data_IF_812710363068
#
_entry.id   IF_812710363068
#
_cell.length_a   1.000
_cell.length_b   1.000
_cell.length_c   1.000
_cell.angle_alpha   90.00
_cell.angle_beta   90.00
_cell.angle_gamma   90.00
#
_symmetry.space_group_name_H-M   'P 1'
#
loop_
_entity.id
_entity.type
_entity.pdbx_description
1 polymer ?
#
# COMPACT_ATOMS: atom_id res chain seq x y z
N UNK A 1 23.01 8.73 -16.01
CA UNK A 1 23.03 7.36 -14.96
C UNK A 1 22.83 7.95 -13.87
N UNK A 2 22.09 8.05 -13.32
CA UNK A 2 22.74 9.17 -12.05
C UNK A 2 22.38 8.08 -10.88
N UNK A 3 23.30 7.82 -9.82
CA UNK A 3 23.48 7.85 -8.74
C UNK A 3 22.21 6.65 -7.90
N UNK A 4 22.66 5.28 -8.26
CA UNK A 4 22.10 3.86 -7.63
C UNK A 4 22.21 4.38 -6.18
N UNK A 5 23.84 5.00 -5.68
CA UNK A 5 24.46 4.50 -4.04
C UNK A 5 24.02 5.66 -3.58
N UNK A 6 23.51 6.93 -3.68
CA UNK A 6 22.71 8.05 -2.91
C UNK A 6 21.26 7.70 -2.49
N UNK A 7 20.50 6.93 -3.13
CA UNK A 7 19.50 6.42 -2.38
C UNK A 7 19.06 5.62 -1.65
N UNK A 8 20.39 5.05 -0.86
CA UNK A 8 20.07 4.32 0.70
C UNK A 8 20.07 4.83 1.37
N UNK A 9 20.78 5.80 1.85
CA UNK A 9 20.66 6.58 2.73
C UNK A 9 19.91 6.93 3.37
N UNK A 10 18.63 7.19 2.44
CA UNK A 10 17.31 7.32 2.70
C UNK A 10 16.37 6.56 3.05
N UNK A 11 16.42 5.21 2.95
CA UNK A 11 15.34 4.22 2.79
C UNK A 11 15.27 3.66 4.36
N UNK A 12 13.85 3.54 4.67
CA UNK A 12 13.78 2.59 6.02
C UNK A 12 13.39 1.32 5.87
N UNK A 13 13.49 0.30 6.16
CA UNK A 13 12.81 -1.17 6.10
C UNK A 13 11.76 -1.20 6.95
N UNK A 14 10.86 -1.64 6.24
CA UNK A 14 9.44 -2.16 7.16
C UNK A 14 9.40 -3.70 6.96
N UNK A 15 8.65 -4.10 7.88
CA UNK A 15 8.48 -5.58 7.93
C UNK A 15 7.11 -5.63 7.67
N UNK A 16 6.50 -6.07 6.64
CA UNK A 16 4.84 -6.13 6.38
C UNK A 16 4.55 -7.29 5.97
N UNK A 17 3.43 -7.61 6.06
CA UNK A 17 3.24 -9.23 5.99
C UNK A 17 2.32 -8.83 4.45
N UNK A 18 2.33 -9.99 3.29
CA UNK A 18 1.76 -9.85 2.24
C UNK A 18 1.93 -11.07 1.97
N UNK A 19 0.64 -11.80 1.01
CA UNK A 19 0.37 -12.72 0.56
C UNK A 19 1.23 -12.83 -1.06
N UNK A 20 1.28 -13.95 -1.19
CA UNK A 20 2.29 -14.34 -2.67
C UNK A 20 1.68 -13.53 -3.54
N UNK A 21 0.55 -13.53 -4.11
CA UNK A 21 -0.16 -13.00 -5.00
C UNK A 21 -0.13 -10.91 -4.88
N UNK A 22 0.06 -10.73 -3.66
CA UNK A 22 -0.03 -9.34 -3.49
C UNK A 22 1.72 -8.74 -3.74
N UNK A 23 2.61 -9.42 -3.20
CA UNK A 23 4.04 -9.76 -3.55
C UNK A 23 4.24 -9.88 -4.94
N UNK A 24 3.81 -10.92 -6.20
CA UNK A 24 3.74 -10.84 -7.38
C UNK A 24 3.09 -9.65 -8.19
N UNK A 25 1.94 -9.63 -8.00
CA UNK A 25 1.43 -7.87 -8.48
C UNK A 25 2.30 -6.93 -8.40
N UNK A 26 2.79 -6.50 -6.92
CA UNK A 26 3.96 -5.65 -6.63
C UNK A 26 5.22 -5.58 -7.75
N UNK A 27 5.73 -6.54 -7.82
CA UNK A 27 6.92 -6.74 -8.78
C UNK A 27 6.44 -6.65 -10.32
N UNK A 28 5.02 -7.26 -10.67
CA UNK A 28 4.76 -6.24 -11.80
C UNK A 28 4.36 -5.58 -12.49
N UNK A 29 3.70 -4.86 -10.94
CA UNK A 29 3.42 -3.25 -11.20
C UNK A 29 4.49 -2.42 -11.57
N UNK A 30 5.64 -2.48 -10.52
CA UNK A 30 6.81 -2.23 -10.98
C UNK A 30 7.64 -2.56 -11.93
N UNK A 31 7.60 -3.72 -12.29
CA UNK A 31 8.15 -3.62 -13.69
C UNK A 31 7.58 -2.92 -15.00
N UNK A 32 6.06 -3.08 -14.96
CA UNK A 32 5.30 -2.26 -15.94
C UNK A 32 5.69 -1.16 -16.07
N UNK A 33 5.83 -0.11 -14.96
CA UNK A 33 5.62 1.05 -14.69
C UNK A 33 7.30 1.75 -14.60
N UNK A 34 7.85 0.67 -14.98
CA UNK A 34 9.49 1.01 -15.11
C UNK A 34 10.46 1.59 -13.92
N UNK A 35 9.32 1.22 -12.84
CA UNK A 35 9.67 1.78 -11.09
C UNK A 35 10.66 0.69 -10.28
N UNK A 36 11.07 1.53 -9.14
CA UNK A 36 11.27 0.66 -8.18
C UNK A 36 10.19 -0.07 -7.30
N UNK A 37 9.96 -1.02 -6.42
CA UNK A 37 8.91 -1.41 -5.91
C UNK A 37 9.23 -0.20 -4.80
N UNK A 38 9.90 0.22 -4.26
CA UNK A 38 9.38 1.76 -2.76
C UNK A 38 9.28 2.31 -3.41
N UNK A 39 9.33 2.79 -4.99
CA UNK A 39 8.33 4.14 -5.62
C UNK A 39 6.67 3.73 -6.04
N UNK A 40 6.69 2.28 -6.26
CA UNK A 40 5.18 1.97 -5.99
C UNK A 40 4.50 2.10 -4.85
N UNK A 41 5.27 2.17 -3.80
CA UNK A 41 4.84 2.17 -1.90
C UNK A 41 4.51 3.55 -1.89
N UNK A 42 5.83 4.20 -2.20
CA UNK A 42 5.18 5.93 -2.16
C UNK A 42 4.16 5.78 -2.60
N UNK A 43 3.60 5.70 -3.83
CA UNK A 43 2.38 5.76 -5.10
C UNK A 43 1.25 5.31 -3.87
N UNK A 44 1.51 3.78 -3.30
CA UNK A 44 0.16 3.38 -2.81
C UNK A 44 -0.10 4.46 -1.20
N UNK A 45 1.04 4.97 -0.90
CA UNK A 45 0.64 6.00 0.65
C UNK A 45 0.20 6.86 0.09
N UNK A 46 0.71 7.99 -1.13
CA UNK A 46 0.36 8.90 -1.43
C UNK A 46 -1.75 8.64 -1.87
N UNK A 47 -1.79 7.63 -2.73
CA UNK A 47 -3.36 7.61 -3.04
C UNK A 47 -4.06 7.28 -1.77
N UNK A 48 -3.16 6.18 -1.01
CA UNK A 48 -4.05 5.68 0.59
C UNK A 48 -4.77 7.46 1.28
N UNK A 49 -3.78 8.54 0.85
CA UNK A 49 -4.16 9.53 1.31
C UNK A 49 -5.11 10.75 1.07
N UNK A 50 -4.65 10.47 0.17
CA UNK A 50 -6.15 11.28 -0.96
C UNK A 50 -7.52 10.67 -0.77
N UNK A 51 -7.25 9.19 -0.52
CA UNK A 51 -8.50 8.84 -0.25
C UNK A 51 -8.77 8.22 1.27
N UNK A 52 -7.90 8.54 1.91
CA UNK A 52 -8.49 8.31 3.66
C UNK A 52 -9.31 8.57 3.81
N UNK A 53 -10.24 9.29 3.40
CA UNK A 53 -11.85 8.98 4.26
C UNK A 53 -12.66 7.76 3.83
N UNK A 54 -12.25 7.45 2.41
CA UNK A 54 -12.96 6.38 1.67
C UNK A 54 -12.27 5.31 1.52
N UNK A 55 -11.29 4.21 2.31
CA UNK A 55 -10.78 3.43 2.44
C UNK A 55 -10.80 3.21 3.90
N UNK A 56 -11.05 1.97 4.09
CA UNK A 56 -10.92 0.91 5.63
C UNK A 56 -9.82 0.22 5.36
N UNK A 57 -8.88 0.38 6.64
CA UNK A 57 -8.05 -0.41 7.73
C UNK A 57 -8.07 -1.91 7.22
N UNK A 58 -7.27 -2.47 6.51
CA UNK A 58 -7.36 -3.82 5.99
C UNK A 58 -6.11 -4.67 6.95
N UNK A 59 -7.12 -5.89 7.92
CA UNK A 59 -6.36 -6.99 8.12
C UNK A 59 -5.79 -7.60 7.31
N UNK A 60 -4.43 -8.14 7.68
CA UNK A 60 -3.71 -9.11 6.90
C UNK A 60 -4.60 -10.67 6.24
N UNK A 61 -4.56 -11.18 5.83
CA UNK A 61 -4.29 -12.73 5.45
C UNK A 61 -3.95 -13.68 6.22
N UNK A 62 -4.37 -14.62 6.98
CA UNK A 62 -3.85 -15.41 7.72
C UNK A 62 -2.52 -16.36 7.11
N UNK A 63 -2.80 -16.39 5.72
CA UNK A 63 -1.77 -17.03 4.51
C UNK A 63 -0.41 -16.11 4.27
N UNK A 64 -0.87 -14.56 4.77
CA UNK A 64 0.40 -13.60 4.41
C UNK A 64 1.72 -13.89 5.15
N UNK A 65 2.52 -13.99 4.65
CA UNK A 65 4.03 -13.73 5.19
C UNK A 65 4.80 -12.61 5.38
N UNK A 66 5.86 -12.67 6.19
CA UNK A 66 6.33 -11.48 6.16
C UNK A 66 7.59 -11.23 5.26
N UNK A 67 7.37 -9.88 4.68
CA UNK A 67 8.31 -9.49 3.84
C UNK A 67 9.06 -8.42 4.14
N UNK A 68 10.27 -7.50 3.65
CA UNK A 68 11.04 -7.07 4.06
C UNK A 68 10.59 -6.02 2.78
N UNK A 69 10.54 -4.63 2.86
CA UNK A 69 10.05 -3.90 2.20
C UNK A 69 11.12 -2.26 2.69
N UNK A 70 11.11 -1.19 1.41
CA UNK A 70 11.52 0.09 1.66
C UNK A 70 10.86 0.76 1.60
N UNK A 71 11.21 1.98 2.27
CA UNK A 71 9.91 3.41 1.50
C UNK A 71 11.51 4.50 2.00
N UNK A 72 11.13 5.70 1.32
CA UNK A 72 11.94 6.73 1.34
C UNK A 72 11.50 7.43 2.77
N UNK A 73 12.44 8.05 3.31
CA UNK A 73 12.39 8.60 4.96
C UNK A 73 11.02 9.58 5.12
N UNK A 74 11.02 10.45 4.19
CA UNK A 74 9.70 11.38 4.00
C UNK A 74 8.40 10.55 4.05
N UNK A 75 8.22 9.75 3.15
CA UNK A 75 6.69 8.62 3.54
C UNK A 75 6.43 7.65 4.86
N UNK A 76 8.12 7.67 5.83
CA UNK A 76 7.86 6.57 6.47
C UNK A 76 7.43 6.94 7.78
N UNK A 77 6.55 8.40 7.99
CA UNK A 77 6.08 9.08 8.69
C UNK A 77 4.84 9.35 8.20
N UNK A 78 3.74 8.27 8.39
CA UNK A 78 2.62 8.13 8.02
C UNK A 78 1.10 8.29 9.45
N UNK A 79 1.66 9.04 10.17
CA UNK A 79 0.84 9.90 11.30
C UNK A 79 -0.40 10.38 11.46
N UNK A 80 -0.67 10.59 10.35
CA UNK A 80 -2.23 11.12 9.16
C UNK A 80 -2.89 9.60 9.17
N UNK A 81 -2.46 8.95 8.50
CA UNK A 81 -3.24 7.68 8.15
C UNK A 81 -3.41 6.58 9.31
N UNK A 82 -2.53 6.67 10.44
CA UNK A 82 -2.30 5.68 11.75
C UNK A 82 -3.15 6.81 12.36
N UNK A 83 -3.57 7.77 12.52
CA UNK A 83 -4.82 8.65 13.11
C UNK A 83 -6.38 8.38 12.67
N UNK A 84 -5.89 9.11 11.58
CA UNK A 84 -7.69 8.59 10.27
C UNK A 84 -8.01 7.15 10.48
N UNK A 85 -7.15 5.91 10.54
CA UNK A 85 -7.86 4.87 10.64
C UNK A 85 -7.66 3.89 11.96
N UNK A 86 -6.99 4.72 12.99
CA UNK A 86 -7.16 4.28 14.31
C UNK A 86 -6.12 3.11 14.19
N UNK A 87 -5.05 2.65 13.52
CA UNK A 87 -4.25 1.18 13.02
C UNK A 87 -2.75 1.79 13.32
N UNK A 88 -2.51 0.52 13.88
CA UNK A 88 -0.25 0.45 13.64
C UNK A 88 -0.36 0.63 12.07
N UNK A 89 0.76 1.19 12.36
CA UNK A 89 2.20 1.45 11.21
C UNK A 89 1.69 -0.04 9.67
N UNK A 90 2.29 -0.55 10.45
CA UNK A 90 2.00 -2.01 9.13
C UNK A 90 1.11 -2.02 8.63
N UNK A 91 -0.36 -1.84 9.31
CA UNK A 91 -1.80 -2.20 9.10
C UNK A 91 -2.03 -0.83 7.85
N UNK A 92 -1.60 0.32 7.72
CA UNK A 92 -1.52 1.79 7.30
C UNK A 92 -0.78 1.24 5.79
N UNK A 93 0.67 0.57 5.90
CA UNK A 93 1.23 -0.22 4.67
C UNK A 93 0.52 -0.73 4.32
N UNK A 94 0.15 -2.26 4.84
CA UNK A 94 -0.76 -3.14 4.27
C UNK A 94 -1.92 -2.79 3.26
N UNK A 95 -2.52 -1.52 4.25
CA UNK A 95 -3.74 -1.28 3.76
C UNK A 95 -3.69 -0.43 2.04
N UNK A 96 -2.80 0.16 2.11
CA UNK A 96 -2.02 0.92 1.09
C UNK A 96 -1.98 -0.12 -0.19
N UNK A 97 -0.68 -0.65 0.29
CA UNK A 97 -0.51 -1.77 -0.87
C UNK A 97 -1.45 -2.52 -1.25
N UNK A 98 -1.85 -3.32 -0.45
CA UNK A 98 -3.30 -4.05 -1.02
C UNK A 98 -4.36 -3.80 -1.91
N UNK A 99 -4.98 -2.38 -1.54
CA UNK A 99 -5.85 -1.86 -2.28
C UNK A 99 -5.36 -0.79 -3.48
N UNK A 100 -4.05 -0.72 -3.23
CA UNK A 100 -3.12 0.23 -4.45
C UNK A 100 -3.06 -0.98 -5.61
N UNK A 101 -2.42 -2.25 -5.30
CA UNK A 101 -2.54 -3.28 -6.35
C UNK A 101 -3.53 -3.40 -6.29
N UNK A 102 -4.70 -3.90 -5.76
CA UNK A 102 -5.87 -4.19 -6.59
C UNK A 102 -6.19 -3.16 -7.38
N UNK A 103 -5.93 -1.95 -7.43
CA UNK A 103 -6.56 -0.83 -8.05
C UNK A 103 -5.91 -1.08 -9.92
N UNK A 104 -4.23 -0.95 -9.65
CA UNK A 104 -3.46 -1.30 -11.13
C UNK A 104 -4.06 -3.09 -11.28
N UNK A 105 -3.87 -4.27 -10.49
CA UNK A 105 -4.80 -4.67 -11.20
C UNK A 105 -6.05 -5.11 -12.38
N UNK A 106 -6.89 -4.14 -11.09
CA UNK A 106 -8.11 -4.66 -12.24
C UNK A 106 -7.84 -3.45 -13.42
N UNK A 107 -7.34 -2.31 -13.19
CA UNK A 107 -6.69 -1.35 -14.41
C UNK A 107 -6.28 -2.69 -15.22
N UNK A 108 -5.45 -3.22 -15.33
CA UNK A 108 -5.23 -4.29 -16.33
C UNK A 108 -5.55 -4.83 -17.03
N UNK A 109 -7.46 -5.19 -16.22
CA UNK A 109 -8.45 -6.31 -16.70
C UNK A 109 -9.35 -5.42 -17.00
N UNK A 110 -9.35 -4.27 -17.04
CA UNK A 110 -10.50 -3.27 -17.84
C UNK A 110 -11.57 -2.71 -16.41
N UNK A 111 -11.33 -3.40 -15.52
CA UNK A 111 -12.55 -3.35 -13.96
C UNK A 111 -12.09 -2.23 -13.43
N UNK A 112 -12.61 -1.06 -13.31
CA UNK A 112 -12.57 0.23 -12.61
C UNK A 112 -13.45 -0.09 -11.06
N UNK A 113 -13.57 -0.80 -10.79
CA UNK A 113 -14.31 -0.24 -9.21
C UNK A 113 -14.21 -1.55 -8.13
N UNK A 114 -13.03 -1.09 -7.17
CA UNK A 114 -12.39 -1.01 -6.22
C UNK A 114 -12.06 -0.98 -4.49
N UNK A 115 -13.34 0.60 -4.55
CA UNK A 115 -13.16 1.19 -3.08
C UNK A 115 -13.64 0.29 -2.78
N UNK A 116 -13.36 -0.16 -1.08
CA UNK A 116 -14.59 -1.03 -0.04
C UNK A 116 -15.57 0.70 -0.05
N UNK A 117 -16.64 0.41 -0.32
CA UNK A 117 -17.92 1.37 -0.06
C UNK A 117 -17.83 1.59 1.73
N UNK A 118 -17.49 2.33 2.30
CA UNK A 118 -17.99 2.66 3.83
C UNK A 118 -19.65 2.27 4.05
N UNK A 119 -19.30 1.14 4.92
CA UNK A 119 -20.70 0.62 4.84
C UNK A 119 -21.13 1.56 5.64
N UNK A 120 -22.13 2.23 5.41
CA UNK A 120 -23.60 2.80 6.59
C UNK A 120 -23.78 2.02 7.54
N UNK A 121 -23.34 1.60 8.95
CA UNK A 121 -24.23 1.19 9.84
C UNK A 121 -25.39 1.98 9.81
N UNK A 122 -26.52 0.87 8.94
CA UNK A 122 -28.09 0.99 9.37
C UNK A 122 -28.24 0.24 10.27
N UNK A 123 -27.99 0.85 11.58
CA UNK A 123 -28.51 0.76 12.75
C UNK A 123 -29.90 -0.04 12.73
N UNK A 124 -30.57 -0.92 12.87
CA UNK A 124 -31.13 -1.89 13.36
C UNK A 124 -31.81 -1.39 14.29
N UNK A 125 -33.18 -1.11 14.10
CA UNK A 125 -34.24 -0.52 15.34
C UNK A 125 -34.99 -1.36 15.60
#
# INVERSE_FOLDING_TARGET
>A
MENTEQARGELKKFRVKLTDHEHHLLKLVSAMDSKYQYEVLASALNWARDNADRILPLTYSTTASFRSLYLEQKHSNFGDLEASWNCKPNNVIYTAIALYLRLRSSELKGNANILPCPTTYVSAI
#
